data_IF_544223136671
#
_entry.id   IF_544223136671
#
_cell.length_a   1.000
_cell.length_b   1.000
_cell.length_c   1.000
_cell.angle_alpha   90.00
_cell.angle_beta   90.00
_cell.angle_gamma   90.00
#
_symmetry.space_group_name_H-M   'P 1'
#
loop_
_entity.id
_entity.type
_entity.pdbx_description
1 polymer ?
#
# COMPACT_ATOMS: atom_id res chain seq x y z
N UNK A 1 14.23 -21.78 -10.91
CA UNK A 1 14.67 -20.18 -10.95
C UNK A 1 14.82 -18.89 -11.51
N UNK A 2 13.29 -18.79 -12.10
CA UNK A 2 13.13 -17.74 -12.89
C UNK A 2 11.92 -16.54 -12.99
N UNK A 3 11.29 -17.11 -11.94
CA UNK A 3 9.59 -16.34 -11.72
C UNK A 3 9.87 -15.22 -11.10
N UNK A 4 11.01 -14.91 -10.09
CA UNK A 4 10.89 -13.57 -9.67
C UNK A 4 11.05 -12.19 -10.17
N UNK A 5 11.42 -12.65 -11.38
CA UNK A 5 11.85 -11.24 -12.32
C UNK A 5 10.72 -11.03 -13.24
N UNK A 6 10.74 -11.93 -14.07
CA UNK A 6 8.97 -11.88 -14.42
C UNK A 6 7.79 -11.26 -14.17
N UNK A 7 7.81 -12.31 -12.66
CA UNK A 7 6.25 -11.82 -11.64
C UNK A 7 6.28 -9.97 -11.40
N UNK A 8 7.84 -9.72 -11.42
CA UNK A 8 8.25 -7.98 -10.77
C UNK A 8 7.16 -7.14 -12.23
N UNK A 9 7.70 -7.37 -13.24
CA UNK A 9 7.62 -6.96 -14.35
C UNK A 9 5.85 -6.76 -14.90
N UNK A 10 5.40 -7.84 -14.73
CA UNK A 10 4.34 -7.87 -14.42
C UNK A 10 3.70 -7.05 -13.93
N UNK A 11 3.43 -7.28 -12.22
CA UNK A 11 3.46 -5.98 -11.57
C UNK A 11 3.31 -4.32 -12.03
N UNK A 12 4.84 -4.17 -12.27
CA UNK A 12 5.35 -3.14 -12.47
C UNK A 12 4.16 -2.56 -14.07
N UNK A 13 3.90 -3.31 -15.06
CA UNK A 13 3.07 -3.25 -16.16
C UNK A 13 1.96 -3.01 -15.51
N UNK A 14 1.58 -3.94 -15.05
CA UNK A 14 0.06 -3.71 -14.60
C UNK A 14 -0.17 -2.08 -13.21
N UNK A 15 0.68 -1.90 -12.58
CA UNK A 15 0.75 -0.52 -11.85
C UNK A 15 0.56 0.68 -12.96
N UNK A 16 1.39 0.27 -14.18
CA UNK A 16 1.86 1.76 -14.90
C UNK A 16 0.57 1.41 -15.86
N UNK A 17 0.29 0.60 -16.43
CA UNK A 17 -1.23 0.66 -17.13
C UNK A 17 -2.43 1.57 -15.79
N UNK A 18 -2.28 1.36 -14.72
CA UNK A 18 -3.61 1.97 -13.83
C UNK A 18 -3.09 3.31 -13.97
N UNK A 19 -1.74 3.42 -13.94
CA UNK A 19 -1.50 4.87 -14.00
C UNK A 19 -1.65 5.90 -15.38
N UNK A 20 -1.05 5.68 -16.42
CA UNK A 20 -1.16 5.89 -17.79
C UNK A 20 -2.90 6.32 -18.03
N UNK A 21 -3.96 5.71 -16.80
CA UNK A 21 -5.05 6.23 -17.69
C UNK A 21 -5.46 7.51 -17.00
N UNK A 22 -4.68 7.83 -16.05
CA UNK A 22 -4.99 9.17 -15.78
C UNK A 22 -3.98 9.96 -14.97
N UNK A 23 -2.52 10.26 -15.01
CA UNK A 23 -1.54 10.18 -13.86
C UNK A 23 -1.52 10.38 -12.98
N UNK A 24 -1.86 12.03 -13.36
CA UNK A 24 -2.07 12.98 -11.85
C UNK A 24 -3.50 12.19 -10.50
N UNK A 25 -4.02 11.85 -11.55
CA UNK A 25 -5.44 11.80 -10.58
C UNK A 25 -5.75 9.97 -10.25
N UNK A 26 -5.03 9.36 -10.98
CA UNK A 26 -4.48 7.92 -10.26
C UNK A 26 -3.24 7.82 -9.37
N UNK A 27 -2.71 8.70 -9.45
CA UNK A 27 -1.66 8.99 -8.46
C UNK A 27 -2.47 9.11 -7.52
N UNK A 28 -2.86 10.35 -7.00
CA UNK A 28 -3.79 11.16 -6.21
C UNK A 28 -4.55 10.16 -5.73
N UNK A 29 -5.72 9.88 -6.14
CA UNK A 29 -6.53 9.03 -5.41
C UNK A 29 -5.96 7.88 -4.95
N UNK A 30 -4.86 7.02 -5.01
CA UNK A 30 -4.70 6.28 -4.53
C UNK A 30 -3.22 6.18 -3.23
N UNK A 31 -2.84 7.27 -3.23
CA UNK A 31 -1.84 8.04 -2.35
C UNK A 31 -2.75 8.84 -1.41
N UNK A 32 -4.18 9.56 -1.69
CA UNK A 32 -4.55 10.17 -0.60
C UNK A 32 -6.21 9.66 -0.23
N UNK A 33 -5.53 8.16 0.71
CA UNK A 33 -6.83 7.25 1.21
C UNK A 33 -7.60 6.03 0.28
N UNK A 34 -7.09 6.07 -0.88
CA UNK A 34 -7.57 5.20 -1.64
C UNK A 34 -6.59 3.78 -1.89
N UNK A 35 -5.53 4.13 -0.98
CA UNK A 35 -4.28 2.72 -1.28
C UNK A 35 -4.65 1.74 -0.46
N UNK A 36 -5.60 1.67 0.38
CA UNK A 36 -6.43 0.07 0.38
C UNK A 36 -7.33 -0.36 -0.59
N UNK A 37 -7.75 0.42 -1.35
CA UNK A 37 -8.54 -0.24 -2.45
C UNK A 37 -7.75 -0.50 -3.68
N UNK A 38 -6.50 0.16 -3.59
CA UNK A 38 -5.75 -0.21 -4.61
C UNK A 38 -4.61 -1.68 -4.29
N UNK A 39 -4.83 -1.58 -2.69
CA UNK A 39 -4.63 -3.25 -2.71
C UNK A 39 -5.41 -4.07 -3.15
N UNK A 40 -6.64 -3.92 -2.95
CA UNK A 40 -7.80 -4.86 -3.59
C UNK A 40 -7.70 -4.94 -4.71
N UNK A 41 -7.31 -4.25 -6.05
CA UNK A 41 -7.55 -3.91 -7.10
C UNK A 41 -6.39 -4.94 -7.46
N UNK A 42 -5.09 -4.90 -6.44
CA UNK A 42 -3.89 -5.63 -7.19
C UNK A 42 -4.56 -7.02 -6.51
N UNK A 43 -5.19 -7.21 -5.49
CA UNK A 43 -5.38 -8.13 -5.04
C UNK A 43 -6.31 -9.49 -5.61
N UNK A 44 -7.27 -8.82 -6.85
CA UNK A 44 -8.33 -9.43 -7.83
C UNK A 44 -7.15 -10.00 -9.12
N UNK A 45 -6.35 -9.20 -9.41
CA UNK A 45 -5.15 -9.16 -10.28
C UNK A 45 -3.74 -10.51 -9.88
N UNK A 46 -3.66 -10.32 -8.67
CA UNK A 46 -2.38 -11.06 -8.16
C UNK A 46 -3.29 -11.71 -6.82
N UNK A 47 -3.80 -12.76 -6.66
CA UNK A 47 -4.45 -13.58 -5.71
C UNK A 47 -3.47 -13.38 -4.48
N UNK A 48 -2.48 -13.83 -4.35
CA UNK A 48 -1.45 -13.61 -3.13
C UNK A 48 -1.16 -12.46 -2.63
N UNK A 49 -1.45 -11.58 -3.07
CA UNK A 49 -1.44 -9.83 -2.40
C UNK A 49 -1.61 -10.11 -0.95
N UNK A 50 -0.82 -9.79 -0.09
CA UNK A 50 -1.10 -9.46 1.39
C UNK A 50 -0.94 -8.23 1.39
N UNK A 51 -1.90 -7.11 2.43
CA UNK A 51 -2.14 -6.18 3.30
C UNK A 51 -1.16 -5.47 3.73
N UNK A 52 -0.48 -4.54 3.59
CA UNK A 52 0.65 -4.21 5.12
C UNK A 52 0.27 -2.94 5.15
N UNK A 53 0.48 -2.60 6.35
CA UNK A 53 0.71 -0.74 6.51
C UNK A 53 2.28 -0.72 7.04
N UNK A 54 2.39 0.62 6.61
CA UNK A 54 3.53 1.30 7.01
C UNK A 54 3.18 2.72 7.60
N UNK A 55 3.94 2.96 8.75
CA UNK A 55 3.80 4.55 9.26
C UNK A 55 5.06 4.59 10.29
N UNK A 56 4.98 5.48 10.91
CA UNK A 56 5.56 5.98 12.04
C UNK A 56 5.83 5.83 13.16
N UNK A 57 6.72 5.12 13.76
CA UNK A 57 6.72 5.24 15.44
C UNK A 57 7.30 6.28 15.89
N UNK A 58 6.95 7.16 17.35
CA UNK A 58 8.09 8.31 17.92
C UNK A 58 8.73 7.09 18.88
N UNK A 59 8.28 6.07 19.23
CA UNK A 59 9.69 4.94 20.10
C UNK A 59 9.38 3.31 19.23
N UNK A 60 10.35 3.49 18.73
CA UNK A 60 10.24 1.89 17.99
C UNK A 60 10.63 1.05 19.38
N UNK A 61 11.35 1.17 20.34
CA UNK A 61 12.08 0.25 21.02
C UNK A 61 10.45 -0.12 22.34
N UNK A 62 9.45 0.70 21.93
CA UNK A 62 8.11 0.45 22.97
C UNK A 62 7.18 0.65 21.72
N UNK A 63 6.82 -0.85 21.19
CA UNK A 63 5.90 -0.84 20.18
C UNK A 63 5.09 -0.84 21.20
N UNK A 64 4.06 -0.49 22.05
CA UNK A 64 2.43 -0.40 22.37
C UNK A 64 1.89 0.43 20.71
N UNK A 65 0.70 -0.29 21.01
CA UNK A 65 -0.57 -0.23 20.25
C UNK A 65 -0.62 1.72 19.50
N UNK A 66 -0.37 2.42 20.83
CA UNK A 66 -0.71 3.51 21.07
C UNK A 66 0.00 4.41 20.69
N UNK A 67 1.32 4.00 20.17
CA UNK A 67 2.11 4.83 19.60
C UNK A 67 2.83 4.74 17.77
N UNK A 68 1.45 4.10 17.21
CA UNK A 68 2.14 3.62 16.21
C UNK A 68 0.72 4.45 15.27
N UNK A 69 1.35 5.11 14.25
CA UNK A 69 -0.04 6.12 13.90
C UNK A 69 0.22 5.33 11.95
N UNK A 70 -0.14 4.92 11.95
CA UNK A 70 -0.50 4.12 10.11
C UNK A 70 -0.66 5.64 9.11
N UNK A 71 0.00 5.13 7.85
CA UNK A 71 0.12 6.28 6.80
C UNK A 71 -0.39 6.22 5.49
N UNK A 72 -0.12 5.01 5.33
CA UNK A 72 -0.24 4.31 4.36
C UNK A 72 -0.09 2.89 4.26
N UNK A 73 -0.88 2.26 3.21
CA UNK A 73 -1.05 0.69 2.78
C UNK A 73 -0.31 0.62 1.61
N UNK A 74 0.58 -0.70 1.61
CA UNK A 74 1.11 -1.11 0.37
C UNK A 74 0.85 -2.70 -0.08
N UNK A 75 0.98 -3.08 -0.80
CA UNK A 75 0.73 -4.91 -1.07
C UNK A 75 1.82 -5.29 -0.99
N UNK A 76 2.06 -6.54 -0.55
CA UNK A 76 3.25 -7.52 -0.29
C UNK A 76 2.90 -8.81 -1.54
N UNK A 77 3.52 -8.64 -2.75
CA UNK A 77 3.39 -9.69 -3.89
C UNK A 77 4.48 -10.29 -3.95
N UNK A 78 5.14 -11.50 -3.62
CA UNK A 78 5.66 -12.68 -3.73
C UNK A 78 6.97 -11.88 -2.54
N UNK A 79 8.00 -11.70 -2.82
CA UNK A 79 8.82 -10.63 -1.85
C UNK A 79 9.52 -9.44 -1.28
N UNK A 80 8.56 -9.31 -2.70
CA UNK A 80 8.00 -7.00 -2.56
C UNK A 80 6.94 -6.78 -2.92
N UNK A 81 6.88 -5.18 -1.99
CA UNK A 81 6.18 -4.32 -1.77
C UNK A 81 5.54 -3.18 -3.22
N UNK A 82 4.81 -2.78 -3.38
CA UNK A 82 3.92 -2.20 -4.01
C UNK A 82 2.87 -0.98 -3.19
N UNK A 83 3.02 0.14 -4.33
CA UNK A 83 2.10 1.03 -3.79
C UNK A 83 1.94 1.42 -5.76
N UNK A 84 1.04 1.95 -5.94
CA UNK A 84 0.57 3.48 -7.28
C UNK A 84 2.08 3.81 -7.74
N UNK A 85 3.02 4.03 -7.11
CA UNK A 85 4.02 4.43 -7.40
C UNK A 85 5.23 3.77 -8.16
N UNK A 86 4.75 2.39 -7.47
CA UNK A 86 4.91 0.54 -8.06
C UNK A 86 6.25 0.28 -7.07
N UNK A 87 7.57 -0.18 -7.16
CA UNK A 87 7.84 -1.03 -5.86
C UNK A 87 8.45 0.12 -4.80
N UNK A 88 7.82 -0.06 -3.54
CA UNK A 88 7.97 0.38 -2.47
C UNK A 88 9.28 -0.15 -1.60
N UNK A 89 10.02 0.28 -1.30
CA UNK A 89 11.28 -0.06 -0.70
C UNK A 89 11.07 1.38 0.84
N UNK A 90 10.93 0.60 1.69
CA UNK A 90 11.10 1.43 2.52
C UNK A 90 12.66 2.41 3.26
N UNK A 91 13.62 1.76 3.33
CA UNK A 91 15.06 2.05 3.14
C UNK A 91 14.94 3.58 2.46
N UNK A 92 13.92 3.78 1.31
CA UNK A 92 13.99 4.93 0.69
C UNK A 92 13.16 5.88 0.91
N UNK A 93 12.04 5.52 2.09
CA UNK A 93 11.28 6.51 3.12
C UNK A 93 11.68 7.20 4.14
N UNK A 94 11.90 8.25 4.26
CA UNK A 94 11.91 9.06 5.32
C UNK A 94 11.23 9.34 6.53
N UNK A 95 10.09 9.14 5.99
CA UNK A 95 8.86 9.24 7.06
C UNK A 95 8.21 7.77 7.87
N UNK A 96 8.56 6.66 7.40
CA UNK A 96 8.34 5.49 7.87
C UNK A 96 9.38 4.71 8.62
N UNK A 97 9.08 4.22 9.73
CA UNK A 97 10.00 3.29 10.23
C UNK A 97 9.48 2.10 10.87
N UNK A 98 8.32 1.66 10.77
CA UNK A 98 7.57 0.44 10.78
C UNK A 98 6.75 0.17 9.34
N UNK A 99 6.93 -1.70 8.94
CA UNK A 99 6.62 -2.26 8.65
C UNK A 99 5.79 -3.47 9.00
N UNK A 100 4.33 -3.22 8.52
CA UNK A 100 3.42 -4.52 9.45
C UNK A 100 2.58 -5.23 8.70
N UNK A 101 2.17 -6.65 8.73
CA UNK A 101 0.96 -7.20 7.71
C UNK A 101 -0.29 -6.20 8.55
N UNK A 102 -0.79 -5.83 7.72
CA UNK A 102 -2.59 -5.29 8.60
C UNK A 102 -3.11 -6.68 9.15
N UNK A 103 -3.54 -6.47 10.55
CA UNK A 103 -4.65 -6.92 11.37
C UNK A 103 -5.92 -7.10 10.42
N UNK A 104 -7.14 -8.03 11.18
CA UNK A 104 -8.30 -7.88 10.67
C UNK A 104 -8.92 -6.49 11.16
N UNK A 105 -8.40 -5.80 12.43
CA UNK A 105 -8.57 -4.32 12.85
C UNK A 105 -8.49 -3.53 12.00
N UNK A 106 -7.10 -3.61 11.33
CA UNK A 106 -6.72 -2.89 10.97
C UNK A 106 -7.22 -2.32 9.53
N UNK A 107 -7.68 -3.95 8.75
CA UNK A 107 -8.69 -3.71 7.43
C UNK A 107 -9.96 -3.18 7.57
N UNK A 108 -11.08 -3.78 8.96
CA UNK A 108 -12.12 -2.88 8.89
C UNK A 108 -11.84 -1.57 9.66
N UNK A 109 -11.01 -1.30 9.81
CA UNK A 109 -10.73 0.71 10.14
C UNK A 109 -10.54 0.90 8.79
N UNK A 110 -9.58 0.78 7.29
CA UNK A 110 -9.03 0.77 6.21
C UNK A 110 -10.36 0.94 5.10
N UNK A 111 -11.34 -0.07 5.73
CA UNK A 111 -12.65 -0.10 4.68
C UNK A 111 -13.20 1.05 5.16
N UNK A 112 -13.57 1.83 6.29
CA UNK A 112 -14.46 2.44 6.56
C UNK A 112 -13.87 4.03 6.33
N UNK A 113 -12.45 3.86 5.89
CA UNK A 113 -12.00 5.24 5.82
C UNK A 113 -11.91 5.46 4.23
N UNK A 114 -11.81 3.91 3.57
CA UNK A 114 -11.58 4.32 1.91
C UNK A 114 -12.94 4.62 1.57
N UNK A 115 -14.31 4.49 1.73
CA UNK A 115 -15.71 4.97 1.65
C UNK A 115 -15.69 6.58 1.51
N UNK A 116 -15.01 6.76 2.61
CA UNK A 116 -15.05 8.39 2.62
C UNK A 116 -14.58 9.38 1.37
N UNK A 117 -14.91 9.39 0.58
CA UNK A 117 -14.59 10.83 -0.55
C UNK A 117 -15.34 11.86 0.35
N UNK A 118 -14.43 12.63 1.20
CA UNK A 118 -14.92 13.47 2.25
C UNK A 118 -15.09 14.74 0.52
N UNK A 119 -16.19 15.06 -0.01
CA UNK A 119 -16.64 16.37 -0.89
C UNK A 119 -15.87 17.05 -0.21
N UNK A 120 -14.94 17.74 -0.88
CA UNK A 120 -13.62 19.28 -1.25
C UNK A 120 -15.59 19.71 -1.69
N UNK A 121 -15.61 20.67 -0.91
CA UNK A 121 -17.08 21.91 -1.14
C UNK A 121 -16.06 22.82 -1.40
#
# INVERSE_FOLDING_TARGET
MTDNTSKKDCVLGFIQLIKETAPKEMTRIFTQGGCYRFHLILKVVFPEAKPYKVGFCRNPKQMGREDFIPLHVISKIGNRFYDINGEFKLKNQKRYNILAEMTEADINQAEKFSFVIKRII
#
